data_IF_682295080119
#
_entry.id   IF_682295080119
#
_cell.length_a   1.000
_cell.length_b   1.000
_cell.length_c   1.000
_cell.angle_alpha   90.00
_cell.angle_beta   90.00
_cell.angle_gamma   90.00
#
_symmetry.space_group_name_H-M   'P 1'
#
loop_
_entity.id
_entity.type
_entity.pdbx_description
1 polymer ?
#
# COMPACT_ATOMS: atom_id res chain seq x y z
N UNK A 1 42.77 -6.31 30.81
CA UNK A 1 41.73 -6.59 30.58
C UNK A 1 41.02 -4.68 30.44
N UNK A 2 40.51 -4.66 31.47
CA UNK A 2 40.03 -2.83 31.99
C UNK A 2 39.72 -1.84 31.15
N UNK A 3 41.19 -1.76 29.95
CA UNK A 3 41.22 -0.72 29.21
C UNK A 3 40.44 -0.97 27.28
N UNK A 4 40.00 -2.11 27.69
CA UNK A 4 39.57 -2.74 26.02
C UNK A 4 37.81 -2.71 27.02
N UNK A 5 37.67 -2.92 28.28
CA UNK A 5 36.06 -2.99 28.68
C UNK A 5 35.68 -1.47 28.64
N UNK A 6 36.84 0.15 28.75
CA UNK A 6 36.01 1.27 28.67
C UNK A 6 35.93 1.64 27.32
N UNK A 7 36.40 0.93 26.23
CA UNK A 7 36.16 1.26 24.73
C UNK A 7 34.56 0.77 24.50
N UNK A 8 34.54 -0.56 24.61
CA UNK A 8 33.02 -1.00 24.58
C UNK A 8 32.03 -0.06 24.97
N UNK A 9 32.06 0.08 26.46
CA UNK A 9 31.02 1.07 27.01
C UNK A 9 30.84 1.71 26.62
N UNK A 10 31.91 3.10 26.09
CA UNK A 10 32.39 4.29 25.21
C UNK A 10 31.31 3.84 23.68
N UNK A 11 31.35 3.12 23.20
CA UNK A 11 30.91 2.48 22.11
C UNK A 11 29.58 2.41 22.24
N UNK A 12 29.12 1.98 23.56
CA UNK A 12 27.40 1.61 23.74
C UNK A 12 26.85 2.66 24.22
N UNK A 13 27.54 3.44 24.57
CA UNK A 13 27.16 5.00 25.35
C UNK A 13 26.55 6.00 24.15
N UNK A 14 27.71 5.95 23.23
CA UNK A 14 27.55 6.48 21.83
C UNK A 14 26.22 6.15 20.95
N UNK A 15 26.35 4.89 20.79
CA UNK A 15 25.26 4.05 20.25
C UNK A 15 23.78 4.53 20.94
N UNK A 16 23.48 4.40 21.85
CA UNK A 16 22.91 4.98 22.99
C UNK A 16 22.19 6.58 22.20
N UNK A 17 23.16 7.10 22.29
CA UNK A 17 23.10 8.36 22.59
C UNK A 17 22.37 9.01 20.57
N UNK A 18 23.24 8.59 19.89
CA UNK A 18 22.39 8.87 18.52
C UNK A 18 21.25 8.04 18.11
N UNK A 19 20.49 6.58 19.15
CA UNK A 19 19.50 6.03 19.00
C UNK A 19 18.64 6.85 19.12
N UNK A 20 18.31 7.82 20.48
CA UNK A 20 17.56 8.61 20.76
C UNK A 20 17.18 9.67 20.02
N UNK A 21 18.25 10.52 19.44
CA UNK A 21 17.74 12.09 18.38
C UNK A 21 17.74 11.59 17.49
N UNK A 22 17.36 10.82 16.85
CA UNK A 22 17.15 10.43 14.75
C UNK A 22 15.57 10.71 14.58
N UNK A 23 14.58 10.40 15.36
CA UNK A 23 13.01 10.27 14.97
C UNK A 23 12.98 11.85 15.69
N UNK A 24 12.63 12.87 14.77
CA UNK A 24 11.79 13.72 15.14
C UNK A 24 10.53 13.50 14.36
N UNK A 25 8.81 13.55 14.90
CA UNK A 25 7.87 13.38 13.52
C UNK A 25 7.24 14.49 13.78
N UNK A 26 7.35 14.78 12.49
CA UNK A 26 6.55 16.05 11.82
C UNK A 26 4.85 15.47 12.18
N UNK A 27 4.11 16.54 12.86
CA UNK A 27 2.78 16.34 12.70
C UNK A 27 2.24 16.77 11.95
N UNK A 28 1.45 16.35 11.25
CA UNK A 28 0.33 16.26 10.08
C UNK A 28 -0.86 16.07 10.21
N UNK A 29 -1.47 17.33 10.09
CA UNK A 29 -3.19 17.18 10.49
C UNK A 29 -3.54 16.54 9.73
N UNK A 30 -4.72 16.01 9.93
CA UNK A 30 -5.60 14.66 9.28
C UNK A 30 -4.69 14.44 8.07
N UNK A 31 -3.89 13.22 8.51
CA UNK A 31 -3.18 12.08 7.31
C UNK A 31 -3.75 11.09 6.36
N UNK A 32 -5.06 10.74 6.90
CA UNK A 32 -5.77 9.58 6.64
C UNK A 32 -7.11 10.19 5.58
N UNK A 33 -7.30 11.52 5.99
CA UNK A 33 -8.45 12.12 4.84
C UNK A 33 -7.49 14.06 4.42
N UNK A 34 -6.64 14.03 4.58
CA UNK A 34 -6.36 15.86 4.00
C UNK A 34 -7.83 16.34 2.89
N UNK A 35 -7.53 17.95 3.38
CA UNK A 35 -8.26 18.20 2.42
C UNK A 35 -7.71 18.68 1.48
N UNK A 36 -8.14 18.77 0.49
CA UNK A 36 -7.62 19.51 -1.32
C UNK A 36 -6.41 20.59 -0.96
N UNK A 37 -7.00 21.50 -0.18
CA UNK A 37 -6.11 22.93 -0.03
C UNK A 37 -4.87 22.65 0.78
N UNK A 38 -5.18 21.92 1.91
CA UNK A 38 -4.14 21.75 2.73
C UNK A 38 -2.94 21.11 1.99
N UNK A 39 -2.97 20.43 1.04
CA UNK A 39 -1.95 19.48 0.18
C UNK A 39 -1.86 20.37 -1.54
N UNK A 40 -2.49 21.47 -1.94
CA UNK A 40 -1.76 22.03 -3.13
C UNK A 40 -1.43 23.83 -2.55
N UNK A 41 -1.43 24.19 -1.86
CA UNK A 41 -1.34 25.62 -1.44
C UNK A 41 0.20 25.89 -1.08
N UNK A 42 0.80 25.15 -0.02
CA UNK A 42 2.10 25.24 0.56
C UNK A 42 2.22 23.51 1.08
N UNK A 43 2.18 22.13 0.76
CA UNK A 43 2.56 21.31 1.59
C UNK A 43 3.56 21.28 1.92
N UNK A 44 3.75 21.05 3.62
CA UNK A 44 5.14 20.76 4.32
C UNK A 44 5.64 19.08 3.46
N UNK A 45 6.82 19.43 4.08
CA UNK A 45 7.69 18.12 3.58
C UNK A 45 6.80 16.60 4.25
N UNK A 46 6.43 17.08 5.24
CA UNK A 46 5.75 15.65 6.02
C UNK A 46 4.39 15.25 5.39
N UNK A 47 3.56 16.41 5.27
CA UNK A 47 2.13 15.90 4.58
C UNK A 47 2.57 15.51 2.95
N UNK A 48 2.99 15.81 1.73
CA UNK A 48 3.38 15.42 0.70
C UNK A 48 4.47 13.76 0.73
N UNK A 49 5.20 13.75 1.87
CA UNK A 49 5.72 12.26 2.12
C UNK A 49 4.60 11.26 2.54
N UNK A 50 3.53 11.91 3.34
CA UNK A 50 2.41 11.34 3.54
C UNK A 50 1.23 10.99 2.43
N UNK A 51 1.20 11.83 1.50
CA UNK A 51 0.44 11.30 0.41
C UNK A 51 1.85 10.47 -0.75
N UNK A 52 2.94 10.71 -1.03
CA UNK A 52 3.43 9.80 -1.59
C UNK A 52 3.29 8.39 -1.29
N UNK A 53 3.48 8.19 0.23
CA UNK A 53 3.01 6.98 0.73
C UNK A 53 1.80 6.17 0.93
N UNK A 54 1.15 6.86 1.18
CA UNK A 54 -0.67 6.84 0.43
C UNK A 54 -1.11 6.22 -1.02
N UNK A 55 -0.42 7.41 -1.91
CA UNK A 55 -0.46 6.94 -3.54
C UNK A 55 0.15 5.43 -3.76
N UNK A 56 1.57 4.96 -3.06
CA UNK A 56 1.75 3.61 -3.43
C UNK A 56 1.23 2.44 -2.73
N UNK A 57 0.39 2.74 -1.45
CA UNK A 57 -0.51 1.69 -0.98
C UNK A 57 -1.58 1.77 -1.79
N UNK A 58 -2.03 2.89 -2.17
CA UNK A 58 -3.26 2.31 -3.20
C UNK A 58 -3.06 1.86 -4.31
N UNK A 59 -1.84 2.21 -5.14
CA UNK A 59 -1.03 1.14 -6.30
C UNK A 59 -1.27 -0.07 -5.96
N UNK A 60 -0.58 -0.22 -4.86
CA UNK A 60 -0.31 -2.02 -4.31
C UNK A 60 -1.67 -2.47 -4.86
N UNK A 61 -2.84 -1.71 -4.10
CA UNK A 61 -4.18 -2.62 -3.71
C UNK A 61 -4.56 -3.41 -5.34
N UNK A 62 -4.68 -2.84 -6.40
CA UNK A 62 -4.52 -3.31 -7.59
C UNK A 62 -3.84 -4.89 -7.46
N UNK A 63 -2.87 -5.31 -7.22
CA UNK A 63 -1.91 -6.26 -7.63
C UNK A 63 -2.54 -7.73 -7.08
N UNK A 64 -2.98 -7.96 -6.06
CA UNK A 64 -3.64 -9.02 -5.65
C UNK A 64 -5.06 -9.97 -6.49
N UNK A 65 -5.86 -8.61 -6.56
CA UNK A 65 -7.44 -8.25 -7.57
C UNK A 65 -6.55 -9.06 -8.75
N UNK A 66 -5.64 -8.46 -9.64
CA UNK A 66 -5.44 -8.28 -10.97
C UNK A 66 -4.53 -9.89 -11.04
N UNK A 67 -3.49 -10.30 -10.07
CA UNK A 67 -2.78 -11.46 -10.20
C UNK A 67 -3.99 -12.54 -10.10
N UNK A 68 -4.38 -12.54 -9.48
CA UNK A 68 -5.95 -14.13 -8.75
C UNK A 68 -6.51 -13.94 -9.72
N UNK A 69 -7.29 -13.12 -10.32
CA UNK A 69 -8.57 -12.76 -11.51
C UNK A 69 -7.36 -13.45 -13.04
N UNK A 70 -6.19 -12.38 -13.44
CA UNK A 70 -5.72 -13.07 -14.75
C UNK A 70 -5.27 -14.35 -14.56
N UNK A 71 -4.48 -14.81 -13.37
CA UNK A 71 -4.08 -15.70 -12.89
C UNK A 71 -4.69 -17.07 -13.53
N UNK A 72 -5.59 -16.88 -12.64
CA UNK A 72 -7.30 -17.84 -12.82
C UNK A 72 -7.34 -17.99 -14.12
N UNK A 73 -7.76 -17.04 -14.81
CA UNK A 73 -7.90 -16.78 -16.43
C UNK A 73 -7.18 -17.56 -17.23
N UNK A 74 -6.14 -17.24 -16.92
CA UNK A 74 -4.79 -17.99 -17.54
C UNK A 74 -4.07 -19.89 -16.98
N UNK A 75 -5.28 -20.13 -16.55
CA UNK A 75 -4.60 -20.91 -15.77
C UNK A 75 -3.21 -21.26 -14.91
N UNK A 76 -2.91 -20.11 -14.37
CA UNK A 76 -1.54 -20.18 -13.46
C UNK A 76 -1.97 -20.47 -12.08
N UNK A 77 -3.22 -20.00 -11.75
CA UNK A 77 -3.62 -20.23 -10.32
C UNK A 77 -5.09 -20.75 -9.96
N UNK A 78 -5.00 -21.16 -8.48
CA UNK A 78 -6.17 -21.49 -8.22
C UNK A 78 -6.60 -20.59 -7.13
N UNK A 79 -7.77 -19.56 -7.60
CA UNK A 79 -7.93 -18.31 -6.33
C UNK A 79 -9.01 -19.20 -5.46
N UNK A 80 -8.77 -19.57 -3.81
CA UNK A 80 -10.02 -19.91 -2.60
C UNK A 80 -9.80 -18.61 -1.67
N UNK A 81 -11.01 -18.22 -1.49
CA UNK A 81 -11.58 -17.13 -1.11
C UNK A 81 -12.64 -17.79 0.18
N UNK A 82 -12.24 -18.22 1.33
CA UNK A 82 -13.42 -18.48 2.22
C UNK A 82 -14.75 -17.71 2.39
N UNK A 83 -14.49 -16.36 1.92
CA UNK A 83 -15.85 -15.93 2.69
C UNK A 83 -16.35 -15.77 0.69
N UNK A 84 -15.98 -15.85 -0.21
CA UNK A 84 -17.10 -16.61 -1.38
C UNK A 84 -16.12 -17.96 -2.32
N UNK A 85 -16.69 -18.86 -2.43
CA UNK A 85 -16.36 -19.96 -2.76
C UNK A 85 -16.61 -19.97 -3.85
N UNK A 86 -17.44 -19.03 -4.56
CA UNK A 86 -17.91 -19.45 -6.20
C UNK A 86 -16.53 -18.77 -7.46
N UNK A 87 -15.55 -18.21 -6.68
CA UNK A 87 -14.98 -17.34 -7.61
C UNK A 87 -13.95 -18.74 -7.95
N UNK A 88 -13.67 -19.96 -7.67
CA UNK A 88 -12.79 -21.11 -8.57
C UNK A 88 -14.09 -21.30 -9.78
N UNK A 89 -15.20 -21.49 -10.00
CA UNK A 89 -15.85 -22.03 -10.77
C UNK A 89 -15.92 -20.77 -11.73
N UNK A 90 -16.26 -19.55 -11.37
CA UNK A 90 -16.61 -18.01 -12.59
C UNK A 90 -15.15 -17.85 -12.58
N UNK A 91 -14.27 -17.65 -12.19
CA UNK A 91 -13.28 -17.32 -13.42
C UNK A 91 -12.55 -18.32 -14.08
N UNK A 92 -13.14 -19.66 -13.72
CA UNK A 92 -12.48 -20.86 -14.60
C UNK A 92 -13.82 -21.34 -15.04
N UNK A 93 -14.46 -20.51 -15.58
CA UNK A 93 -15.65 -20.63 -16.35
C UNK A 93 -16.14 -22.45 -16.07
N UNK A 94 -16.32 -23.28 -14.93
CA UNK A 94 -16.30 -24.53 -14.75
C UNK A 94 -18.49 -24.56 -14.51
N UNK A 95 -19.19 -25.29 -15.48
CA UNK A 95 -19.80 -25.91 -15.19
C UNK A 95 -20.42 -24.99 -16.92
N UNK A 96 -19.94 -24.34 -17.46
CA UNK A 96 -20.30 -23.74 -18.54
C UNK A 96 -20.83 -21.84 -18.26
N UNK A 97 -20.36 -21.42 -16.58
CA UNK A 97 -20.72 -20.20 -15.72
C UNK A 97 -19.51 -19.59 -16.27
N UNK A 98 -19.00 -18.70 -17.36
CA UNK A 98 -18.43 -17.85 -17.64
C UNK A 98 -18.83 -16.23 -17.93
N UNK A 99 -19.84 -16.50 -17.37
CA UNK A 99 -20.23 -14.75 -17.35
C UNK A 99 -20.03 -13.93 -16.61
N UNK A 100 -19.81 -13.08 -16.69
CA UNK A 100 -19.40 -11.90 -16.00
C UNK A 100 -20.80 -10.97 -15.72
N UNK A 101 -20.73 -11.24 -13.81
CA UNK A 101 -22.09 -10.31 -13.52
C UNK A 101 -21.60 -9.27 -12.74
N UNK A 102 -22.73 -8.55 -12.10
CA UNK A 102 -21.89 -6.66 -11.38
C UNK A 102 -21.15 -6.93 -10.01
N UNK A 103 -21.97 -8.54 -9.32
CA UNK A 103 -20.92 -8.94 -7.96
C UNK A 103 -19.67 -9.76 -8.42
N UNK A 104 -18.91 -9.65 -9.31
CA UNK A 104 -18.09 -9.83 -9.62
C UNK A 104 -16.52 -9.55 -9.27
N UNK A 105 -16.50 -10.17 -8.00
CA UNK A 105 -15.59 -9.96 -6.77
C UNK A 105 -14.22 -9.64 -7.08
N UNK A 106 -13.32 -8.88 -6.65
CA UNK A 106 -11.87 -8.73 -7.25
C UNK A 106 -12.34 -7.30 -8.02
N UNK A 107 -12.60 -8.18 -9.65
CA UNK A 107 -12.78 -7.59 -10.65
C UNK A 107 -12.53 -6.33 -10.23
N UNK A 108 -13.82 -5.43 -10.11
CA UNK A 108 -13.54 -3.99 -10.24
C UNK A 108 -12.38 -3.65 -9.64
N UNK A 109 -11.65 -3.54 -8.49
CA UNK A 109 -10.36 -3.88 -7.93
C UNK A 109 -9.17 -3.72 -8.88
N UNK A 110 -8.82 -4.46 -9.89
CA UNK A 110 -8.55 -4.49 -10.60
C UNK A 110 -7.93 -2.92 -11.75
N UNK A 111 -9.16 -2.44 -11.79
CA UNK A 111 -9.19 -0.91 -12.44
C UNK A 111 -9.67 0.17 -11.63
N UNK A 112 -10.69 -0.39 -10.43
CA UNK A 112 -10.51 1.45 -9.74
C UNK A 112 -9.53 1.36 -8.67
N UNK A 113 -8.69 0.54 -8.23
CA UNK A 113 -7.50 0.74 -7.75
C UNK A 113 -6.36 1.78 -8.32
N UNK A 114 -5.98 1.42 -9.54
CA UNK A 114 -5.58 2.38 -10.41
C UNK A 114 -5.98 3.62 -10.88
N UNK A 115 -7.03 3.34 -11.24
CA UNK A 115 -7.61 5.13 -11.46
C UNK A 115 -7.39 6.06 -10.42
N UNK A 116 -8.10 5.59 -9.25
CA UNK A 116 -7.87 6.21 -7.95
C UNK A 116 -6.77 6.74 -7.44
N UNK A 117 -5.65 5.77 -7.73
CA UNK A 117 -3.98 5.89 -7.55
C UNK A 117 -4.08 7.30 -8.99
N UNK A 118 -4.19 7.04 -10.20
CA UNK A 118 -4.01 8.09 -10.94
C UNK A 118 -4.30 9.59 -10.71
N UNK A 119 -5.96 9.44 -10.11
CA UNK A 119 -6.45 10.54 -9.79
C UNK A 119 -5.33 11.32 -8.70
N UNK A 120 -5.09 10.40 -7.75
CA UNK A 120 -4.29 10.93 -6.73
C UNK A 120 -2.88 11.69 -7.20
N UNK A 121 -2.20 11.05 -7.55
CA UNK A 121 -1.07 11.85 -8.33
C UNK A 121 -1.24 12.94 -9.26
N UNK A 122 -2.36 13.09 -9.86
CA UNK A 122 -2.44 13.84 -11.08
C UNK A 122 -2.85 15.21 -9.55
N UNK A 123 -3.08 15.40 -8.59
CA UNK A 123 -3.28 16.51 -7.55
C UNK A 123 -1.91 16.45 -7.35
N UNK A 124 -1.19 15.76 -7.03
CA UNK A 124 0.15 15.89 -6.57
C UNK A 124 1.44 16.83 -7.63
N UNK A 125 1.02 16.23 -8.53
CA UNK A 125 1.81 17.37 -9.63
C UNK A 125 1.25 18.31 -10.21
N UNK A 126 0.41 18.85 -9.47
CA UNK A 126 -0.22 19.90 -10.05
C UNK A 126 0.61 21.00 -8.94
#
# INVERSE_FOLDING_TARGET
MMKSMYKYSFGMLLFSFLAFTACEIDTVTDPNNPSLASVTTNASKAEMQTLITGLEARHRGYVENAGEMFGSFGREVYAFFNSDPRFLNDWLGLGGNAETYPDFFASAGTYVNPYLAVKQANVIIT
#
